data_IF_484886212623
#
_entry.id   IF_484886212623
#
_cell.length_a   1.000
_cell.length_b   1.000
_cell.length_c   1.000
_cell.angle_alpha   90.00
_cell.angle_beta   90.00
_cell.angle_gamma   90.00
#
_symmetry.space_group_name_H-M   'P 1'
#
loop_
_entity.id
_entity.type
_entity.pdbx_description
1 polymer ?
#
# COMPACT_ATOMS: atom_id res chain seq x y z
N UNK A 1 11.57 -11.98 -23.59
CA UNK A 1 10.42 -11.24 -22.67
C UNK A 1 10.10 -11.94 -22.13
N UNK A 2 10.19 -12.24 -20.77
CA UNK A 2 9.70 -13.07 -19.65
C UNK A 2 8.29 -11.77 -19.49
N UNK A 3 7.14 -12.43 -19.19
CA UNK A 3 6.24 -11.67 -18.07
C UNK A 3 5.66 -12.83 -16.88
N UNK A 4 5.96 -11.65 -15.86
CA UNK A 4 5.64 -12.27 -14.89
C UNK A 4 4.22 -11.66 -14.43
N UNK A 5 2.71 -12.22 -13.55
CA UNK A 5 1.66 -11.47 -13.33
C UNK A 5 1.53 -12.11 -11.61
N UNK A 6 1.19 -11.50 -10.51
CA UNK A 6 1.39 -11.81 -9.37
C UNK A 6 -0.17 -11.34 -8.86
N UNK A 7 -0.80 -11.97 -8.26
CA UNK A 7 -1.96 -11.44 -7.87
C UNK A 7 -1.38 -11.76 -6.45
N UNK A 8 -1.55 -10.50 -5.69
CA UNK A 8 -1.50 -11.03 -4.18
C UNK A 8 -2.49 -10.35 -3.10
N UNK A 9 -3.12 -10.80 -2.16
CA UNK A 9 -4.23 -10.70 -0.76
C UNK A 9 -3.50 -9.74 -0.15
N UNK A 10 -3.91 -8.99 0.79
CA UNK A 10 -3.34 -8.70 2.00
C UNK A 10 -3.47 -9.70 3.21
N UNK A 11 -2.92 -10.34 4.03
CA UNK A 11 -2.37 -11.03 4.64
C UNK A 11 -3.24 -10.80 6.19
N UNK A 12 -4.28 -11.68 6.60
CA UNK A 12 -4.98 -11.58 7.27
C UNK A 12 -4.18 -11.38 8.71
N UNK A 13 -3.02 -12.38 8.51
CA UNK A 13 -1.49 -12.40 9.86
C UNK A 13 -0.89 -11.20 9.74
N UNK A 14 -0.68 -10.40 8.90
CA UNK A 14 0.16 -8.97 8.69
C UNK A 14 -0.87 -8.15 9.15
N UNK A 15 -2.27 -8.23 8.76
CA UNK A 15 -3.35 -7.21 9.63
C UNK A 15 -3.39 -7.44 11.19
N UNK A 16 -3.40 -8.61 11.56
CA UNK A 16 -3.32 -9.06 12.99
C UNK A 16 -2.26 -8.68 13.87
N UNK A 17 -1.07 -8.81 13.24
CA UNK A 17 0.23 -7.98 13.50
C UNK A 17 0.30 -6.49 13.64
N UNK A 18 -0.40 -5.95 12.80
CA UNK A 18 -0.34 -4.34 12.74
C UNK A 18 -0.98 -3.82 14.03
N UNK A 19 -2.60 -4.46 13.95
CA UNK A 19 -3.53 -4.06 15.05
C UNK A 19 -3.26 -4.39 16.67
N UNK A 20 -2.40 -5.75 16.62
CA UNK A 20 -1.51 -6.30 17.59
C UNK A 20 -1.09 -4.95 18.57
N UNK A 21 -0.29 -4.39 17.69
CA UNK A 21 0.66 -3.03 17.91
C UNK A 21 -0.03 -1.98 17.91
N UNK A 22 -1.65 -1.82 18.29
CA UNK A 22 -2.00 -0.54 18.09
C UNK A 22 -2.37 0.43 17.12
N UNK A 23 -2.36 -0.32 15.48
CA UNK A 23 -1.92 0.39 14.35
C UNK A 23 -3.64 0.03 13.54
N UNK A 24 -4.23 0.82 13.53
CA UNK A 24 -5.81 0.77 13.06
C UNK A 24 -5.53 -0.23 11.76
N UNK A 25 -6.34 -0.52 11.28
CA UNK A 25 -6.77 -1.36 9.94
C UNK A 25 -6.49 -0.88 8.51
N UNK A 26 -6.92 0.88 8.69
CA UNK A 26 -7.30 1.21 7.86
C UNK A 26 -5.51 1.94 7.68
N UNK A 27 -4.72 2.57 9.11
CA UNK A 27 -3.40 2.59 8.62
C UNK A 27 -2.55 1.56 7.81
N UNK A 28 -3.13 0.29 8.73
CA UNK A 28 -2.03 -1.47 8.11
C UNK A 28 -2.28 -1.22 6.61
N UNK A 29 -3.29 -1.40 6.43
CA UNK A 29 -3.70 -1.09 4.52
C UNK A 29 -2.93 0.02 4.57
N UNK A 30 -2.67 0.71 4.48
CA UNK A 30 -1.92 1.90 3.87
C UNK A 30 -0.42 1.61 3.68
N UNK A 31 -0.17 0.99 4.46
CA UNK A 31 1.42 1.15 5.20
C UNK A 31 1.85 -0.65 4.32
N UNK A 32 1.16 -1.90 4.06
CA UNK A 32 1.41 -2.60 2.99
C UNK A 32 1.13 -2.15 2.02
N UNK A 33 0.35 -1.15 1.08
CA UNK A 33 -0.21 -0.99 -0.09
C UNK A 33 1.22 -0.07 -0.28
N UNK A 34 1.70 0.74 0.10
CA UNK A 34 2.62 1.83 0.13
C UNK A 34 3.68 0.88 0.15
N UNK A 35 3.89 0.06 0.78
CA UNK A 35 5.30 -1.01 0.24
C UNK A 35 5.37 -1.47 -0.65
N UNK A 36 4.34 -2.48 -1.27
CA UNK A 36 4.01 -3.24 -2.48
C UNK A 36 4.40 -1.41 -3.84
N UNK A 37 3.82 -0.28 -3.69
CA UNK A 37 3.89 0.66 -4.61
C UNK A 37 5.65 1.32 -4.74
N UNK A 38 6.37 1.18 -3.66
CA UNK A 38 7.13 1.88 -3.23
C UNK A 38 8.32 1.42 -4.37
N UNK A 39 8.78 0.63 -4.85
CA UNK A 39 9.51 0.20 -5.97
C UNK A 39 8.84 1.10 -7.43
N UNK A 40 8.32 1.21 -7.60
CA UNK A 40 6.95 1.70 -8.40
C UNK A 40 7.33 3.58 -8.36
N UNK A 41 6.89 3.70 -7.28
CA UNK A 41 6.62 5.39 -6.62
C UNK A 41 8.45 5.67 -6.72
N UNK A 42 9.15 4.90 -6.28
CA UNK A 42 10.79 5.48 -6.70
C UNK A 42 11.22 5.57 -7.70
N UNK A 43 10.65 5.09 -8.99
CA UNK A 43 10.95 5.09 -10.65
C UNK A 43 10.10 6.22 -10.71
N UNK A 44 9.30 6.67 -10.30
CA UNK A 44 8.95 8.11 -10.67
C UNK A 44 9.92 9.61 -10.20
N UNK A 45 9.68 10.84 -10.98
CA UNK A 45 10.40 11.61 -10.33
C UNK A 45 9.74 12.47 -9.01
N UNK A 46 10.93 12.86 -8.43
CA UNK A 46 10.28 13.03 -6.98
C UNK A 46 8.87 14.00 -7.30
N UNK A 47 8.80 14.85 -7.33
CA UNK A 47 7.95 15.64 -7.89
C UNK A 47 6.42 15.16 -8.12
N UNK A 48 6.60 13.68 -8.75
CA UNK A 48 5.40 12.93 -8.78
C UNK A 48 5.06 12.15 -7.91
N UNK A 49 6.65 11.14 -7.61
CA UNK A 49 6.16 10.64 -6.12
C UNK A 49 5.21 10.58 -5.41
N UNK A 50 5.99 11.84 -4.86
CA UNK A 50 4.56 12.54 -3.43
C UNK A 50 3.05 12.42 -3.94
N UNK A 51 3.68 13.26 -4.95
CA UNK A 51 1.51 13.35 -5.31
C UNK A 51 0.87 12.00 -5.39
N UNK A 52 1.63 11.19 -5.71
CA UNK A 52 0.88 9.78 -6.24
C UNK A 52 0.70 9.11 -4.78
N UNK A 53 1.72 8.98 -4.20
CA UNK A 53 1.95 8.93 -2.63
C UNK A 53 0.83 9.28 -1.88
N UNK A 54 0.04 10.52 -2.42
CA UNK A 54 -0.87 11.03 -1.46
C UNK A 54 -2.16 10.80 -1.65
N UNK A 55 -2.49 10.10 -3.99
CA UNK A 55 -3.45 10.19 -4.02
C UNK A 55 -4.02 8.46 -3.90
N UNK A 56 -2.81 8.17 -3.94
CA UNK A 56 -3.06 6.30 -3.57
C UNK A 56 -3.48 6.15 -2.25
N UNK A 57 -3.58 7.73 -0.59
CA UNK A 57 -3.68 6.72 0.24
C UNK A 57 -5.28 7.86 0.40
N UNK A 58 -5.38 8.80 -0.30
CA UNK A 58 -6.73 9.70 -0.20
C UNK A 58 -8.24 7.82 -0.80
N UNK A 59 -7.38 7.31 -1.91
CA UNK A 59 -8.25 6.36 -2.59
C UNK A 59 -8.52 5.50 -1.59
N UNK A 60 -7.45 4.41 -0.67
CA UNK A 60 -7.95 3.67 0.51
C UNK A 60 -8.36 4.22 1.21
N UNK A 61 -8.44 5.30 1.77
CA UNK A 61 -9.46 5.81 2.64
C UNK A 61 -11.15 5.95 2.38
N UNK A 62 -11.48 5.07 2.40
CA UNK A 62 -13.61 5.22 2.05
C UNK A 62 -13.58 4.06 0.90
N UNK A 63 -12.58 3.66 0.43
CA UNK A 63 -12.74 2.36 -0.63
C UNK A 63 -12.21 0.88 0.49
N UNK A 64 -12.24 0.62 1.54
CA UNK A 64 -12.27 -0.46 2.49
C UNK A 64 -13.64 -0.66 3.05
N UNK A 65 -14.49 -1.36 2.10
CA UNK A 65 -15.66 -1.89 3.07
C UNK A 65 -16.13 -3.15 2.76
#
# INVERSE_FOLDING_TARGET
>A
VEHEATTSKISEDQMFYCNQRGIDTESAIGLIVNGYAKEVLNKLPMEFAVEAQKLLSISLEGSVG
#
